data_IF_697323644548
#
_entry.id   IF_697323644548
#
_cell.length_a   1.000
_cell.length_b   1.000
_cell.length_c   1.000
_cell.angle_alpha   90.00
_cell.angle_beta   90.00
_cell.angle_gamma   90.00
#
_symmetry.space_group_name_H-M   'P 1'
#
loop_
_entity.id
_entity.type
_entity.pdbx_description
1 polymer ?
#
# COMPACT_ATOMS: atom_id res chain seq x y z
N UNK A 1 2.18 -7.74 24.39
CA UNK A 1 3.05 -6.67 24.36
C UNK A 1 3.26 -5.92 22.77
N UNK A 2 3.62 -6.58 21.84
CA UNK A 2 3.49 -5.61 21.04
C UNK A 2 2.86 -4.37 20.74
N UNK A 3 0.89 -4.77 20.82
CA UNK A 3 0.06 -4.40 20.62
C UNK A 3 -0.05 -2.53 22.11
N UNK A 4 0.12 -3.08 22.76
CA UNK A 4 0.60 -2.47 24.10
C UNK A 4 1.57 -0.83 23.53
N UNK A 5 2.38 -1.49 23.07
CA UNK A 5 3.74 -0.44 22.46
C UNK A 5 3.21 -0.02 21.82
N UNK A 6 2.84 -0.37 20.19
CA UNK A 6 2.43 0.58 19.15
C UNK A 6 1.03 1.68 20.00
N UNK A 7 0.31 0.97 20.52
CA UNK A 7 -0.45 2.30 21.20
C UNK A 7 -0.23 3.16 21.89
N UNK A 8 0.76 3.05 22.56
CA UNK A 8 1.33 4.16 23.61
C UNK A 8 1.90 5.09 22.68
N UNK A 9 3.12 4.33 21.28
CA UNK A 9 3.86 5.36 20.64
C UNK A 9 2.64 6.09 19.62
N UNK A 10 1.60 5.79 19.83
CA UNK A 10 0.18 6.12 18.79
C UNK A 10 -0.08 7.63 19.80
N UNK A 11 -0.48 7.27 21.54
CA UNK A 11 -0.28 8.38 22.36
C UNK A 11 0.35 9.38 22.98
N UNK A 12 1.72 9.04 22.07
CA UNK A 12 2.86 9.97 22.35
C UNK A 12 2.78 11.00 21.43
N UNK A 13 2.14 10.38 19.89
CA UNK A 13 2.38 11.15 18.79
C UNK A 13 1.18 12.12 19.30
N UNK A 14 -0.22 12.01 19.10
CA UNK A 14 -0.94 12.38 19.57
C UNK A 14 -0.74 13.94 20.61
N UNK A 15 -0.09 13.37 21.82
CA UNK A 15 0.23 14.21 23.01
C UNK A 15 1.36 15.05 22.31
N UNK A 16 1.69 14.67 21.58
CA UNK A 16 3.39 15.90 20.98
C UNK A 16 2.64 16.95 20.12
N UNK A 17 2.17 16.41 19.07
CA UNK A 17 1.05 16.85 18.56
C UNK A 17 -0.07 18.15 19.02
N UNK A 18 -0.76 17.86 20.42
CA UNK A 18 -1.87 18.79 20.92
C UNK A 18 -0.91 19.59 21.27
N UNK A 19 0.71 19.58 22.24
CA UNK A 19 1.31 20.45 22.69
C UNK A 19 1.82 21.57 21.54
N UNK A 20 2.24 20.95 20.78
CA UNK A 20 2.89 21.84 19.65
C UNK A 20 1.97 23.18 18.95
N UNK A 21 0.59 22.28 19.04
CA UNK A 21 -0.32 23.15 18.65
C UNK A 21 -0.43 24.07 19.82
N UNK A 22 -0.96 24.07 20.97
CA UNK A 22 -0.91 24.73 22.10
C UNK A 22 0.28 26.18 22.03
N UNK A 23 1.48 25.68 21.47
CA UNK A 23 2.76 26.58 21.94
C UNK A 23 2.62 27.45 20.64
N UNK A 24 2.07 26.78 19.74
CA UNK A 24 1.21 27.74 18.35
C UNK A 24 0.31 28.71 18.37
N UNK A 25 -0.32 28.18 19.29
CA UNK A 25 -1.86 29.29 19.74
C UNK A 25 -1.60 30.38 20.72
N UNK A 26 -0.57 29.92 21.81
CA UNK A 26 0.13 30.65 22.41
C UNK A 26 0.90 32.03 21.63
N UNK A 27 1.94 31.40 20.98
CA UNK A 27 2.45 32.86 19.95
C UNK A 27 1.96 33.45 19.01
N UNK A 28 0.91 33.07 18.68
CA UNK A 28 -0.34 34.14 18.45
C UNK A 28 -1.07 35.10 18.84
N UNK A 29 -1.08 34.41 20.28
CA UNK A 29 -1.64 35.40 21.32
C UNK A 29 -0.60 36.35 21.52
N UNK A 30 0.65 36.21 22.28
CA UNK A 30 1.53 37.06 22.82
C UNK A 30 1.91 37.84 21.32
N UNK A 31 1.91 37.86 20.20
CA UNK A 31 1.87 38.40 18.64
C UNK A 31 0.76 40.17 18.79
N UNK A 32 -0.13 39.10 18.86
CA UNK A 32 -1.68 40.08 19.11
C UNK A 32 -1.43 41.01 20.49
N UNK A 33 -1.58 40.31 21.32
CA UNK A 33 -0.81 41.39 22.85
C UNK A 33 0.00 42.43 22.28
N UNK A 34 1.33 41.99 22.18
CA UNK A 34 2.66 43.03 21.40
C UNK A 34 1.92 44.32 20.48
N UNK A 35 1.38 43.56 19.60
CA UNK A 35 1.13 44.69 18.18
C UNK A 35 -0.38 45.99 19.16
N UNK A 36 -0.93 45.19 20.46
CA UNK A 36 -1.63 45.88 20.93
C UNK A 36 -1.18 46.78 21.67
N UNK A 37 -0.23 46.78 22.41
CA UNK A 37 0.54 47.85 23.69
C UNK A 37 1.91 48.24 23.20
N UNK A 38 2.09 48.90 22.92
CA UNK A 38 3.43 50.11 22.62
C UNK A 38 4.17 50.42 24.09
N UNK A 39 4.38 49.25 24.79
CA UNK A 39 5.10 50.09 25.73
C UNK A 39 6.32 48.88 26.21
N UNK A 40 7.81 48.68 25.83
CA UNK A 40 8.32 48.18 26.33
C UNK A 40 9.34 48.59 28.21
N UNK A 41 8.93 47.66 28.51
CA UNK A 41 9.64 47.28 29.69
C UNK A 41 10.88 45.56 29.83
N UNK A 42 11.75 45.49 30.46
CA UNK A 42 13.06 44.59 30.63
C UNK A 42 13.29 43.40 30.36
N UNK A 43 13.88 42.58 29.53
CA UNK A 43 14.20 41.35 29.45
C UNK A 43 14.75 41.16 30.85
N UNK A 44 14.33 39.78 31.40
CA UNK A 44 14.84 38.90 32.94
C UNK A 44 15.54 37.82 31.91
N UNK A 45 17.07 37.71 32.22
CA UNK A 45 17.54 36.46 31.23
C UNK A 45 17.26 34.77 32.53
N UNK A 46 16.09 34.65 31.79
CA UNK A 46 15.88 32.96 31.25
C UNK A 46 16.73 32.26 30.32
N UNK A 47 17.21 31.08 30.08
CA UNK A 47 17.87 30.52 29.22
C UNK A 47 16.56 29.87 28.51
N UNK A 48 15.92 31.55 27.84
CA UNK A 48 14.31 31.13 27.32
C UNK A 48 14.48 30.60 25.68
N UNK A 49 14.79 29.14 25.70
CA UNK A 49 14.13 28.49 24.58
C UNK A 49 13.05 29.44 23.51
N UNK A 50 13.17 29.80 22.31
CA UNK A 50 12.66 30.47 21.33
C UNK A 50 11.18 29.39 21.83
N UNK A 51 10.22 30.13 21.39
CA UNK A 51 8.88 29.13 21.26
C UNK A 51 8.97 28.64 19.66
N UNK A 52 9.55 29.20 18.94
CA UNK A 52 10.24 28.49 17.50
C UNK A 52 10.98 26.97 17.76
N UNK A 53 12.19 27.34 18.42
CA UNK A 53 12.93 26.16 19.22
C UNK A 53 12.27 24.96 19.56
N UNK A 54 11.07 25.36 20.69
CA UNK A 54 9.82 24.58 21.37
C UNK A 54 9.39 23.61 19.94
N UNK A 55 9.03 24.15 18.63
CA UNK A 55 8.41 23.88 17.97
C UNK A 55 8.90 22.75 17.08
N UNK A 56 10.04 23.23 16.81
CA UNK A 56 11.20 22.23 15.91
C UNK A 56 11.50 21.20 16.92
N UNK A 57 11.79 21.30 18.16
CA UNK A 57 12.15 20.24 18.96
C UNK A 57 10.89 19.32 19.16
N UNK A 58 9.75 19.66 19.50
CA UNK A 58 8.65 18.90 19.04
C UNK A 58 8.40 17.79 17.26
N UNK A 59 8.47 18.77 16.59
CA UNK A 59 8.32 18.06 15.45
C UNK A 59 9.34 16.47 15.26
N UNK A 60 10.65 17.24 15.87
CA UNK A 60 11.86 16.18 15.63
C UNK A 60 11.61 14.91 16.82
N UNK A 61 10.61 15.73 18.28
CA UNK A 61 10.24 14.75 18.77
C UNK A 61 9.22 13.47 18.36
N UNK A 62 8.14 14.34 17.28
CA UNK A 62 7.21 13.32 16.89
C UNK A 62 7.65 12.41 15.78
N UNK A 63 8.92 12.77 14.94
CA UNK A 63 8.66 11.94 14.02
C UNK A 63 10.02 10.96 14.46
N UNK A 64 10.94 10.98 15.78
CA UNK A 64 11.14 9.63 16.25
C UNK A 64 10.15 9.10 17.21
N UNK A 65 8.65 9.79 17.52
CA UNK A 65 7.82 8.53 17.84
C UNK A 65 7.02 7.61 16.72
N UNK A 66 7.04 8.40 15.70
CA UNK A 66 6.42 7.94 14.02
C UNK A 66 7.30 6.79 13.87
N UNK A 67 8.32 7.46 13.67
CA UNK A 67 9.77 6.04 13.47
C UNK A 67 9.49 4.77 14.07
N UNK A 68 8.88 5.09 15.66
CA UNK A 68 9.30 3.82 16.39
C UNK A 68 8.02 3.04 16.32
N UNK A 69 6.84 3.75 16.42
CA UNK A 69 5.67 3.39 15.92
C UNK A 69 5.92 2.48 14.43
N UNK A 70 6.48 2.90 13.45
CA UNK A 70 6.33 2.02 12.63
C UNK A 70 7.16 0.59 12.76
N UNK A 71 7.96 1.07 12.92
CA UNK A 71 9.21 -0.25 13.63
C UNK A 71 7.78 -1.61 14.59
N UNK A 72 7.05 -0.91 15.52
CA UNK A 72 6.10 -1.94 15.88
C UNK A 72 5.36 -2.35 15.34
N UNK A 73 4.64 -1.70 14.28
CA UNK A 73 3.69 -1.87 13.44
C UNK A 73 4.35 -3.02 12.54
N UNK A 74 5.88 -2.91 12.08
CA UNK A 74 6.39 -3.94 11.67
C UNK A 74 6.97 -5.36 12.24
N UNK A 75 7.09 -5.41 13.43
CA UNK A 75 6.70 -6.49 13.92
C UNK A 75 5.80 -7.33 14.12
N UNK A 76 4.76 -6.26 14.00
CA UNK A 76 3.54 -7.14 13.90
C UNK A 76 3.07 -7.75 13.01
N UNK A 77 3.61 -6.53 11.59
CA UNK A 77 3.70 -7.65 10.06
C UNK A 77 4.52 -8.84 10.06
N UNK A 78 5.85 -8.58 10.68
CA UNK A 78 6.63 -9.94 10.14
C UNK A 78 6.20 -10.95 11.08
N UNK A 79 5.49 -10.94 11.97
CA UNK A 79 4.49 -12.27 12.35
C UNK A 79 3.82 -13.42 11.37
N UNK A 80 2.82 -11.99 11.31
CA UNK A 80 2.04 -12.41 10.07
C UNK A 80 2.17 -13.03 8.92
N UNK A 81 3.28 -12.34 8.34
CA UNK A 81 4.34 -12.55 7.07
C UNK A 81 5.03 -13.94 7.07
N UNK A 82 5.59 -14.00 8.47
CA UNK A 82 6.24 -15.31 8.70
C UNK A 82 5.45 -16.55 8.48
N UNK A 83 4.20 -16.43 8.84
CA UNK A 83 3.15 -17.82 8.56
C UNK A 83 2.59 -17.76 7.67
N UNK A 84 1.91 -16.86 6.35
CA UNK A 84 1.81 -17.23 5.49
C UNK A 84 2.74 -17.14 4.57
N UNK A 85 4.09 -16.68 4.63
CA UNK A 85 4.93 -17.04 3.86
C UNK A 85 5.11 -18.07 2.78
N UNK A 86 4.96 -19.42 3.55
CA UNK A 86 4.85 -20.59 2.53
C UNK A 86 3.72 -20.58 1.60
N UNK A 87 2.83 -19.72 1.77
CA UNK A 87 1.51 -19.94 0.70
C UNK A 87 1.50 -18.97 0.35
N UNK A 88 2.36 -17.82 0.47
CA UNK A 88 2.76 -16.41 -0.42
C UNK A 88 3.39 -17.10 -1.76
N UNK A 89 4.49 -17.84 -1.28
CA UNK A 89 5.33 -18.57 -2.38
C UNK A 89 5.05 -19.32 -3.34
N UNK A 90 3.62 -20.30 -3.02
CA UNK A 90 2.65 -21.43 -3.93
C UNK A 90 1.99 -20.13 -4.77
N UNK A 91 1.77 -19.40 -4.70
CA UNK A 91 1.19 -18.34 -5.25
C UNK A 91 1.82 -17.95 -6.71
N UNK A 92 0.88 -18.31 -7.99
CA UNK A 92 1.55 -18.06 -9.20
C UNK A 92 1.80 -19.51 -9.62
N UNK A 93 2.28 -20.24 -9.02
CA UNK A 93 2.93 -21.37 -9.11
C UNK A 93 1.94 -22.55 -9.93
N UNK A 94 2.56 -23.55 -10.49
CA UNK A 94 1.64 -24.75 -11.08
C UNK A 94 0.76 -25.53 -9.76
N UNK A 95 1.53 -25.32 -8.59
CA UNK A 95 0.33 -26.23 -7.38
C UNK A 95 -0.95 -25.05 -7.70
N UNK A 96 -0.48 -23.82 -7.47
CA UNK A 96 -1.76 -22.91 -7.74
C UNK A 96 -2.85 -22.46 -8.71
N UNK A 97 -1.92 -22.86 -10.09
CA UNK A 97 -2.78 -23.29 -11.35
C UNK A 97 -3.50 -24.80 -10.96
N UNK A 98 -3.05 -25.41 -10.87
CA UNK A 98 -3.84 -26.71 -10.43
C UNK A 98 -4.87 -26.58 -9.39
N UNK A 99 -4.71 -25.29 -8.58
CA UNK A 99 -6.13 -25.26 -6.85
C UNK A 99 -5.24 -25.59 -5.80
N UNK A 100 -4.62 -25.35 -5.84
CA UNK A 100 -3.83 -24.66 -4.40
C UNK A 100 -4.93 -24.21 -3.34
N UNK A 101 -4.95 -24.36 -2.16
CA UNK A 101 -5.53 -24.01 -1.03
C UNK A 101 -5.08 -22.71 -0.56
N UNK A 102 -3.64 -22.03 -1.01
CA UNK A 102 -2.87 -21.29 0.02
C UNK A 102 -3.29 -19.88 -0.24
N UNK A 103 -3.99 -19.60 -1.20
CA UNK A 103 -4.93 -17.57 -0.82
C UNK A 103 -5.94 -17.95 0.00
N UNK A 104 -6.40 -19.07 0.26
CA UNK A 104 -7.53 -19.55 1.17
C UNK A 104 -6.61 -19.51 2.58
N UNK A 105 -5.73 -19.96 2.81
CA UNK A 105 -4.80 -20.24 3.96
C UNK A 105 -4.67 -18.81 4.42
N UNK A 106 -3.98 -17.93 3.43
CA UNK A 106 -3.66 -16.66 3.52
C UNK A 106 -4.90 -15.80 4.29
N UNK A 107 -5.85 -15.65 3.15
CA UNK A 107 -7.08 -14.95 3.87
C UNK A 107 -7.47 -15.41 5.64
N UNK A 108 -7.31 -16.67 5.61
CA UNK A 108 -7.71 -17.33 7.21
C UNK A 108 -7.13 -16.92 8.17
N UNK A 109 -5.44 -16.71 7.73
CA UNK A 109 -4.46 -16.40 9.09
C UNK A 109 -4.73 -15.10 8.90
N UNK A 110 -5.09 -14.05 7.89
CA UNK A 110 -4.72 -12.58 7.77
C UNK A 110 -6.39 -12.18 8.89
N UNK A 111 -7.43 -13.35 8.70
CA UNK A 111 -8.79 -12.96 9.56
C UNK A 111 -8.48 -13.04 10.70
N UNK A 112 -7.54 -14.40 11.50
CA UNK A 112 -7.38 -14.41 12.72
C UNK A 112 -6.52 -13.73 13.28
N UNK A 113 -5.41 -13.12 12.80
CA UNK A 113 -4.87 -11.97 13.33
C UNK A 113 -5.28 -10.61 13.82
N UNK A 114 -6.36 -10.23 11.88
CA UNK A 114 -6.93 -9.15 12.37
C UNK A 114 -7.86 -8.94 13.89
N UNK A 115 -8.61 -10.30 14.10
CA UNK A 115 -9.65 -10.50 14.91
C UNK A 115 -8.53 -10.46 16.69
N UNK A 116 -7.14 -11.15 16.66
CA UNK A 116 -6.19 -11.09 17.58
C UNK A 116 -5.83 -9.68 17.85
N UNK A 117 -5.67 -8.69 16.73
CA UNK A 117 -5.09 -7.33 16.78
C UNK A 117 -6.22 -6.34 17.17
N UNK A 118 -7.68 -7.03 17.47
CA UNK A 118 -8.79 -5.92 17.26
C UNK A 118 -8.41 -4.94 18.93
N UNK A 119 -7.48 -4.93 19.75
CA UNK A 119 -7.71 -3.76 20.58
C UNK A 119 -6.09 -2.97 19.69
N UNK A 120 -5.98 -3.05 18.53
CA UNK A 120 -4.59 -2.03 18.28
C UNK A 120 -5.96 -0.77 17.65
N UNK A 121 -5.28 0.78 17.66
CA UNK A 121 -5.54 1.67 17.39
C UNK A 121 -6.27 1.47 15.78
N UNK A 122 -7.28 2.04 15.18
CA UNK A 122 -7.73 1.96 13.99
C UNK A 122 -7.07 1.98 12.85
N UNK A 123 -5.99 3.07 12.96
CA UNK A 123 -4.79 3.31 12.52
C UNK A 123 -3.86 2.64 12.07
N UNK A 124 -3.41 2.04 13.03
CA UNK A 124 -1.90 1.03 13.21
C UNK A 124 -2.83 -0.38 12.55
N UNK A 125 -3.81 -0.78 12.90
CA UNK A 125 -4.77 -1.56 11.96
C UNK A 125 -4.40 -1.50 10.71
N UNK A 126 -5.17 -0.23 10.56
CA UNK A 126 -5.43 0.16 8.93
C UNK A 126 -3.92 0.04 7.94
N UNK A 127 -3.05 0.36 8.84
CA UNK A 127 -1.51 0.77 8.19
C UNK A 127 -1.15 -0.79 8.12
N UNK A 128 -1.36 -1.60 9.08
CA UNK A 128 -0.66 -3.43 9.24
C UNK A 128 -1.82 -4.20 7.52
N UNK A 129 -3.07 -3.84 8.22
CA UNK A 129 -3.65 -3.94 6.69
C UNK A 129 -3.56 -4.17 5.26
N UNK A 130 -2.85 -3.12 4.99
CA UNK A 130 -2.51 -2.08 3.88
C UNK A 130 -1.34 -2.62 3.10
N UNK A 131 -0.21 -2.68 4.62
CA UNK A 131 0.78 -3.35 4.37
C UNK A 131 1.17 -4.82 3.67
N UNK A 132 0.35 -5.87 4.62
CA UNK A 132 -0.27 -6.60 3.83
C UNK A 132 -0.71 -7.43 2.47
N UNK A 133 -1.48 -6.40 2.38
CA UNK A 133 -1.98 -6.24 0.76
C UNK A 133 -0.93 -6.07 0.02
N UNK A 134 0.09 -4.84 0.36
CA UNK A 134 1.03 -4.94 -0.57
C UNK A 134 2.20 -5.90 -1.21
N UNK A 135 2.00 -6.42 0.37
CA UNK A 135 2.72 -8.06 -0.13
C UNK A 135 2.07 -8.97 -0.70
N UNK A 136 1.11 -9.17 -1.00
CA UNK A 136 0.11 -10.01 -1.48
C UNK A 136 0.32 -9.72 -2.82
N UNK A 137 -0.11 -8.92 -3.44
CA UNK A 137 -0.07 -7.97 -4.75
C UNK A 137 1.28 -7.98 -5.16
N UNK A 138 2.39 -7.98 -3.93
CA UNK A 138 3.79 -7.77 -4.92
C UNK A 138 4.63 -9.12 -4.58
N UNK A 139 3.94 -10.21 -4.44
CA UNK A 139 4.31 -11.62 -4.92
C UNK A 139 3.58 -12.06 -6.10
N UNK A 140 2.63 -11.91 -6.50
CA UNK A 140 1.73 -11.95 -7.94
C UNK A 140 2.95 -11.28 -8.96
N UNK A 141 2.91 -10.35 -8.67
CA UNK A 141 3.79 -9.33 -9.39
C UNK A 141 5.42 -9.93 -9.75
N UNK A 142 5.87 -10.34 -8.81
CA UNK A 142 7.01 -10.98 -8.49
C UNK A 142 7.03 -12.09 -9.19
N UNK A 143 6.40 -13.12 -9.31
CA UNK A 143 5.97 -13.93 -9.98
C UNK A 143 5.72 -14.25 -10.95
N UNK A 144 5.17 -13.17 -11.75
CA UNK A 144 4.75 -13.27 -13.17
C UNK A 144 6.35 -12.32 -13.79
N UNK A 145 6.78 -11.63 -13.22
CA UNK A 145 8.18 -10.79 -13.72
C UNK A 145 9.27 -11.96 -13.45
N UNK A 146 9.49 -12.66 -12.30
CA UNK A 146 10.46 -13.86 -12.54
C UNK A 146 9.78 -14.92 -13.21
N UNK A 147 9.15 -14.90 -14.11
CA UNK A 147 8.53 -16.21 -14.96
C UNK A 147 8.44 -17.68 -14.46
N UNK A 148 7.49 -17.25 -13.29
CA UNK A 148 7.16 -18.21 -12.52
C UNK A 148 6.56 -19.73 -13.38
N UNK A 149 5.65 -18.75 -14.38
CA UNK A 149 4.64 -20.01 -15.49
C UNK A 149 5.05 -18.97 -16.65
N UNK A 150 4.88 -19.59 -17.49
CA UNK A 150 4.70 -19.15 -18.97
C UNK A 150 3.37 -20.27 -19.64
N UNK A 151 2.13 -19.40 -20.39
CA UNK A 151 1.32 -20.69 -20.73
C UNK A 151 1.49 -20.67 -22.46
N UNK A 152 1.32 -21.98 -22.79
CA UNK A 152 1.81 -22.79 -23.43
C UNK A 152 0.27 -22.56 -24.53
N UNK A 153 -0.75 -22.83 -24.07
CA UNK A 153 -2.37 -23.04 -24.91
C UNK A 153 -3.55 -21.95 -24.48
N UNK A 154 -4.65 -21.55 -24.47
CA UNK A 154 -5.36 -20.48 -24.41
C UNK A 154 -6.08 -21.42 -23.44
N UNK A 155 -6.02 -22.21 -23.19
CA UNK A 155 -6.83 -23.09 -21.75
C UNK A 155 -6.24 -22.75 -20.56
N UNK A 156 -4.85 -23.20 -20.29
CA UNK A 156 -3.76 -22.67 -19.70
C UNK A 156 -3.96 -21.55 -19.18
N UNK A 157 -4.08 -20.18 -20.32
CA UNK A 157 -4.08 -18.54 -19.75
C UNK A 157 -5.81 -18.10 -19.33
N UNK A 158 -6.65 -19.16 -19.92
CA UNK A 158 -7.80 -18.60 -19.86
C UNK A 158 -8.33 -19.09 -18.01
N UNK A 159 -7.23 -20.23 -17.93
CA UNK A 159 -7.66 -20.74 -16.61
C UNK A 159 -6.79 -20.21 -15.46
N UNK A 160 -5.84 -19.63 -15.55
CA UNK A 160 -5.31 -18.80 -14.65
C UNK A 160 -5.65 -16.98 -14.53
N UNK A 161 -6.19 -16.49 -15.90
CA UNK A 161 -6.54 -15.61 -15.63
C UNK A 161 -8.20 -15.65 -15.09
N UNK A 162 -8.88 -16.94 -14.81
CA UNK A 162 -10.36 -17.16 -14.22
C UNK A 162 -9.80 -17.05 -12.10
N UNK A 163 -8.47 -17.58 -12.29
CA UNK A 163 -8.30 -18.36 -10.67
C UNK A 163 -7.79 -16.63 -10.34
N UNK A 164 -7.06 -15.65 -10.99
CA UNK A 164 -6.59 -14.80 -10.71
C UNK A 164 -8.04 -13.83 -10.75
N UNK A 165 -9.07 -13.60 -10.99
CA UNK A 165 -10.28 -13.13 -10.93
C UNK A 165 -10.83 -13.81 -9.47
N UNK A 166 -11.29 -14.68 -9.23
CA UNK A 166 -11.28 -15.31 -7.93
C UNK A 166 -10.63 -15.19 -7.18
N UNK A 167 -9.14 -15.27 -6.93
CA UNK A 167 -8.35 -15.15 -5.83
C UNK A 167 -8.64 -13.22 -5.62
N UNK A 168 -8.66 -12.77 -6.52
CA UNK A 168 -9.06 -11.08 -6.26
C UNK A 168 -10.01 -11.12 -5.35
N UNK A 169 -11.07 -11.65 -5.48
CA UNK A 169 -12.45 -11.88 -5.15
C UNK A 169 -12.67 -12.00 -3.66
N UNK A 170 -11.85 -13.06 -3.68
CA UNK A 170 -12.09 -13.44 -1.95
C UNK A 170 -10.94 -12.59 -1.22
N UNK A 171 -9.93 -12.04 -1.54
CA UNK A 171 -9.06 -10.87 -0.75
C UNK A 171 -9.80 -9.78 -1.13
N UNK A 172 -10.86 -9.59 -1.79
CA UNK A 172 -11.72 -8.16 -1.73
C UNK A 172 -12.93 -8.54 -0.49
N UNK A 173 -13.68 -9.84 -0.65
CA UNK A 173 -14.41 -9.96 -0.03
C UNK A 173 -13.62 -9.56 1.53
N UNK A 174 -12.64 -10.72 2.01
CA UNK A 174 -11.72 -10.49 3.65
C UNK A 174 -11.65 -9.05 3.47
N UNK A 175 -11.08 -8.10 2.78
CA UNK A 175 -11.12 -6.89 3.32
C UNK A 175 -12.22 -5.87 3.28
N UNK A 176 -13.50 -6.31 2.58
CA UNK A 176 -14.57 -5.44 2.98
C UNK A 176 -15.24 -5.93 3.86
N UNK A 177 -14.99 -7.37 4.80
CA UNK A 177 -15.45 -7.29 6.44
C UNK A 177 -14.61 -6.95 7.28
N UNK A 178 -13.30 -6.47 6.74
CA UNK A 178 -13.03 -5.77 7.91
C UNK A 178 -13.04 -4.51 7.75
N UNK A 179 -13.49 -3.73 6.60
CA UNK A 179 -14.09 -2.25 6.19
C UNK A 179 -15.39 -2.10 6.83
N UNK A 180 -16.48 -3.09 7.36
CA UNK A 180 -17.51 -3.19 8.16
C UNK A 180 -17.86 -2.97 9.42
N UNK A 181 -16.48 -2.45 9.95
CA UNK A 181 -15.96 -2.12 11.24
C UNK A 181 -16.22 -0.98 11.06
N UNK A 182 -17.03 -0.13 11.71
CA UNK A 182 -17.24 1.18 12.00
C UNK A 182 -16.32 2.09 11.98
N UNK A 183 -15.04 1.39 12.92
CA UNK A 183 -13.59 2.12 12.88
C UNK A 183 -13.05 2.27 11.78
N UNK A 184 -12.63 1.32 10.69
CA UNK A 184 -12.32 0.62 9.66
C UNK A 184 -13.13 1.15 8.43
N UNK A 185 -14.27 1.66 8.12
CA UNK A 185 -14.44 1.76 6.58
C UNK A 185 -14.20 2.90 5.75
N UNK A 186 -13.48 4.15 6.24
CA UNK A 186 -12.81 4.79 5.31
C UNK A 186 -11.33 4.62 5.16
N UNK A 187 -10.77 3.81 6.03
CA UNK A 187 -9.44 3.53 6.16
C UNK A 187 -8.74 2.65 4.98
N UNK A 188 -9.31 2.03 4.06
CA UNK A 188 -8.72 0.36 3.84
C UNK A 188 -8.69 0.91 1.96
N UNK A 189 -7.99 1.23 1.24
CA UNK A 189 -8.10 0.95 -0.61
C UNK A 189 -8.10 -0.17 -0.74
N UNK A 190 -8.46 -0.67 -2.02
CA UNK A 190 -8.41 -1.62 -2.20
C UNK A 190 -7.12 -1.97 -3.90
N UNK A 191 -6.19 -2.37 -3.80
CA UNK A 191 -4.77 -2.39 -4.70
C UNK A 191 -4.75 -4.36 -5.10
N UNK A 192 -5.72 -4.78 -4.93
CA UNK A 192 -5.99 -6.19 -5.46
C UNK A 192 -6.18 -6.27 -6.48
N UNK A 193 -6.96 -5.35 -7.30
CA UNK A 193 -7.35 -5.10 -8.74
C UNK A 193 -6.36 -5.44 -10.13
N UNK A 194 -5.28 -5.00 -9.84
CA UNK A 194 -4.00 -5.27 -10.87
C UNK A 194 -4.01 -6.51 -10.87
N UNK A 195 -3.87 -7.53 -10.24
CA UNK A 195 -4.07 -9.09 -10.47
C UNK A 195 -4.76 -9.73 -11.05
N UNK A 196 -6.39 -9.03 -10.80
CA UNK A 196 -7.03 -9.50 -12.04
C UNK A 196 -7.11 -8.80 -13.64
N UNK A 197 -6.55 -7.79 -13.55
CA UNK A 197 -6.89 -6.61 -14.62
C UNK A 197 -5.12 -7.74 -15.34
N UNK A 198 -4.41 -7.70 -14.78
CA UNK A 198 -2.95 -8.94 -15.33
C UNK A 198 -3.48 -10.19 -15.97
N UNK A 199 -4.59 -10.54 -15.30
CA UNK A 199 -5.28 -11.74 -15.63
C UNK A 199 -6.04 -11.57 -16.60
N UNK A 200 -6.86 -10.69 -17.50
CA UNK A 200 -7.26 -9.99 -18.27
C UNK A 200 -6.40 -9.84 -19.14
N UNK A 201 -5.21 -9.31 -19.39
CA UNK A 201 -4.25 -9.58 -20.74
C UNK A 201 -3.57 -10.67 -20.54
N UNK A 202 -3.60 -11.59 -19.34
CA UNK A 202 -3.19 -12.61 -20.12
C UNK A 202 -3.89 -13.91 -21.04
N UNK A 203 -5.11 -13.93 -20.57
CA UNK A 203 -6.05 -14.89 -20.97
C UNK A 203 -7.09 -14.39 -21.75
N UNK A 204 -6.27 -13.02 -21.99
CA UNK A 204 -6.95 -12.46 -24.07
C UNK A 204 -6.90 -13.54 -24.89
N UNK A 205 -8.26 -13.72 -25.43
CA UNK A 205 -8.28 -15.11 -26.31
C UNK A 205 -7.51 -14.84 -28.03
N UNK A 206 -7.92 -12.82 -28.08
CA UNK A 206 -7.74 -12.66 -29.32
C UNK A 206 -6.25 -11.48 -29.34
N UNK A 207 -5.29 -12.25 -29.91
CA UNK A 207 -4.01 -11.54 -29.75
C UNK A 207 -4.38 -10.38 -30.40
N UNK A 208 -4.96 -9.84 -31.50
CA UNK A 208 -4.65 -9.00 -32.22
C UNK A 208 -4.98 -7.59 -31.64
N UNK A 209 -5.86 -7.47 -30.46
CA UNK A 209 -7.08 -6.76 -29.02
C UNK A 209 -5.81 -6.68 -28.52
N UNK A 210 -4.24 -7.29 -28.18
CA UNK A 210 -3.57 -7.35 -26.86
C UNK A 210 -2.99 -5.82 -26.54
N UNK A 211 -2.75 -5.11 -27.59
CA UNK A 211 -2.31 -3.91 -27.44
C UNK A 211 -3.10 -2.81 -26.97
N UNK A 212 -4.64 -2.94 -27.11
CA UNK A 212 -5.68 -2.22 -26.66
C UNK A 212 -6.02 -2.72 -25.10
N UNK A 213 -5.73 -4.07 -24.67
CA UNK A 213 -5.77 -4.63 -23.59
C UNK A 213 -4.84 -4.33 -22.61
N UNK A 214 -3.28 -4.50 -23.03
CA UNK A 214 -2.53 -3.81 -22.82
C UNK A 214 -2.22 -1.75 -21.92
N UNK A 215 -2.99 -1.17 -23.19
CA UNK A 215 -3.38 -0.01 -22.87
C UNK A 215 -4.52 0.25 -21.58
N UNK A 216 -5.32 -0.68 -21.77
CA UNK A 216 -6.41 -0.35 -20.56
C UNK A 216 -6.14 -0.55 -19.46
N UNK A 217 -4.75 -1.72 -18.94
CA UNK A 217 -4.16 -2.01 -17.96
C UNK A 217 -2.95 -0.91 -17.85
N UNK A 218 -2.38 -0.49 -18.93
CA UNK A 218 -1.12 0.80 -18.49
C UNK A 218 -2.42 1.80 -18.19
N UNK A 219 -3.38 2.26 -18.44
CA UNK A 219 -4.26 3.44 -18.09
C UNK A 219 -4.51 3.48 -16.82
N UNK A 220 -4.78 1.95 -16.01
CA UNK A 220 -5.33 1.85 -15.14
C UNK A 220 -4.62 1.55 -13.68
N UNK A 221 -3.52 1.53 -14.15
CA UNK A 221 -1.77 1.57 -13.62
C UNK A 221 -0.91 1.92 -14.08
N UNK A 222 -0.76 3.67 -13.89
CA UNK A 222 -0.03 4.68 -14.81
C UNK A 222 1.33 4.68 -14.15
N UNK A 223 1.64 4.12 -13.13
CA UNK A 223 3.12 4.39 -12.64
C UNK A 223 3.86 2.42 -12.80
N UNK A 224 3.16 1.83 -13.81
CA UNK A 224 3.85 0.53 -14.26
C UNK A 224 4.96 0.77 -14.92
N UNK A 225 5.83 -0.10 -14.07
CA UNK A 225 7.30 -0.25 -14.81
C UNK A 225 7.62 -0.99 -15.86
N UNK A 226 8.08 -1.03 -17.01
CA UNK A 226 8.03 -1.39 -18.13
C UNK A 226 8.28 -3.13 -18.68
N UNK A 227 9.40 -3.44 -17.41
CA UNK A 227 9.51 -4.71 -17.39
C UNK A 227 8.50 -5.33 -16.64
N UNK A 228 7.62 -5.32 -16.03
CA UNK A 228 6.31 -5.62 -15.03
C UNK A 228 5.31 -6.10 -16.45
N UNK A 229 5.09 -4.84 -17.48
CA UNK A 229 4.51 -4.75 -18.42
C UNK A 229 4.78 -5.90 -19.41
N UNK A 230 5.75 -5.86 -20.01
CA UNK A 230 6.50 -6.90 -20.30
C UNK A 230 6.55 -8.37 -20.01
N UNK A 231 6.95 -8.70 -18.55
CA UNK A 231 7.04 -10.07 -18.24
C UNK A 231 5.35 -10.35 -18.22
N UNK A 232 4.67 -9.24 -18.00
CA UNK A 232 2.93 -9.72 -18.21
C UNK A 232 2.77 -10.51 -19.58
N UNK A 233 2.61 -9.55 -20.36
CA UNK A 233 2.44 -10.08 -21.91
C UNK A 233 3.44 -11.00 -22.21
N UNK A 234 4.60 -11.51 -21.82
CA UNK A 234 5.69 -12.91 -22.31
C UNK A 234 5.48 -13.58 -21.34
N UNK A 235 3.94 -13.22 -20.48
CA UNK A 235 3.70 -15.35 -19.75
C UNK A 235 2.75 -15.94 -20.63
N UNK A 236 2.37 -15.34 -21.99
CA UNK A 236 2.06 -15.95 -22.74
C UNK A 236 3.10 -16.53 -23.75
N UNK A 237 2.84 -17.96 -23.79
CA UNK A 237 4.31 -18.65 -25.38
C UNK A 237 3.93 -17.81 -26.56
N UNK A 238 2.60 -17.47 -27.09
CA UNK A 238 2.72 -16.44 -28.36
C UNK A 238 3.22 -15.33 -28.54
N UNK A 239 3.44 -14.94 -27.56
CA UNK A 239 4.35 -13.55 -27.45
C UNK A 239 5.74 -13.80 -27.33
N UNK A 240 6.18 -12.97 -28.09
CA UNK A 240 8.13 -13.62 -28.07
C UNK A 240 8.62 -12.60 -26.83
N UNK A 241 9.83 -12.08 -26.50
CA UNK A 241 10.28 -11.97 -25.02
C UNK A 241 10.65 -10.43 -25.71
N UNK A 242 11.19 -9.85 -27.06
CA UNK A 242 11.41 -8.83 -28.01
C UNK A 242 10.21 -7.72 -28.08
N UNK A 243 9.03 -8.81 -28.57
CA UNK A 243 7.70 -8.03 -28.85
C UNK A 243 6.79 -7.47 -27.84
N UNK A 244 7.03 -8.15 -26.79
CA UNK A 244 6.57 -7.96 -25.62
C UNK A 244 7.50 -7.16 -24.63
N UNK A 245 8.27 -6.63 -25.00
CA UNK A 245 9.19 -5.67 -24.86
C UNK A 245 8.70 -4.45 -25.59
N UNK A 246 8.62 -4.49 -26.55
CA UNK A 246 8.53 -3.81 -27.82
C UNK A 246 7.05 -3.04 -27.58
N UNK A 247 6.25 -3.94 -27.25
CA UNK A 247 4.96 -3.40 -27.20
C UNK A 247 4.83 -2.63 -25.51
N UNK A 248 5.23 -3.30 -24.42
CA UNK A 248 5.11 -2.48 -23.12
C UNK A 248 5.84 -0.60 -23.50
N UNK A 249 6.75 -0.72 -23.75
CA UNK A 249 7.21 0.81 -24.59
C UNK A 249 6.33 1.47 -24.83
N UNK A 250 5.69 0.94 -26.25
CA UNK A 250 4.95 1.20 -26.89
C UNK A 250 3.81 1.86 -25.97
N UNK A 251 3.19 1.00 -25.46
CA UNK A 251 1.87 1.33 -24.80
C UNK A 251 1.70 1.92 -23.68
N UNK A 252 3.50 2.06 -22.63
CA UNK A 252 3.69 3.13 -21.43
C UNK A 252 3.67 4.48 -22.25
N UNK A 253 4.34 4.61 -23.66
CA UNK A 253 4.55 6.06 -24.24
C UNK A 253 3.32 6.59 -24.78
N UNK A 254 1.93 5.54 -25.12
CA UNK A 254 0.73 6.33 -25.04
C UNK A 254 0.32 6.62 -23.52
N UNK A 255 0.38 6.23 -22.25
CA UNK A 255 -0.61 6.70 -21.39
C UNK A 255 0.61 7.34 -20.39
N UNK A 256 2.11 7.98 -21.01
CA UNK A 256 2.96 8.57 -20.30
C UNK A 256 2.72 10.03 -19.59
N UNK A 257 1.52 10.57 -19.92
CA UNK A 257 0.60 11.69 -19.61
C UNK A 257 -0.37 11.57 -18.34
N UNK A 258 -1.03 10.13 -18.28
CA UNK A 258 -2.16 9.41 -17.63
C UNK A 258 -1.68 9.96 -16.17
N UNK A 259 -2.72 10.55 -15.21
CA UNK A 259 -2.34 10.99 -13.66
C UNK A 259 -1.75 9.85 -12.53
N UNK A 260 -0.77 10.17 -11.97
CA UNK A 260 -0.23 8.74 -11.08
C UNK A 260 -0.40 8.82 -10.05
N UNK A 261 -0.64 7.31 -9.42
CA UNK A 261 -1.06 7.22 -8.19
C UNK A 261 0.12 7.21 -7.50
N UNK A 262 0.36 8.07 -6.26
CA UNK A 262 1.17 7.83 -5.26
C UNK A 262 1.27 6.20 -4.45
N UNK A 263 0.15 5.87 -4.64
CA UNK A 263 0.00 4.30 -3.96
C UNK A 263 0.54 2.77 -5.00
N UNK A 264 0.65 3.04 -6.24
CA UNK A 264 1.41 2.70 -7.36
C UNK A 264 2.98 2.44 -6.89
N UNK A 265 2.82 3.72 -6.63
CA UNK A 265 4.10 4.14 -6.79
C UNK A 265 5.31 3.56 -5.54
N UNK A 266 4.60 3.16 -4.55
CA UNK A 266 5.18 2.31 -3.61
C UNK A 266 5.02 0.96 -3.82
N UNK A 267 3.99 0.43 -4.33
CA UNK A 267 3.85 -1.11 -4.44
C UNK A 267 4.85 -1.18 -5.53
N UNK A 268 5.23 -0.51 -6.62
CA UNK A 268 6.17 -1.30 -7.43
C UNK A 268 7.91 -0.86 -7.07
N UNK A 269 7.85 0.42 -5.79
CA UNK A 269 8.62 0.27 -5.21
C UNK A 269 9.43 -0.93 -4.35
N UNK A 270 8.54 -1.21 -3.82
CA UNK A 270 7.58 -2.41 -2.69
C UNK A 270 8.97 -3.80 -3.47
N UNK A 271 7.99 -3.86 -4.70
CA UNK A 271 8.27 -5.34 -5.50
C UNK A 271 10.13 -5.17 -5.55
N UNK A 272 10.46 -4.21 -5.38
CA UNK A 272 12.31 -4.59 -5.96
C UNK A 272 13.17 -4.23 -4.27
N UNK A 273 12.72 -4.21 -3.33
CA UNK A 273 13.36 -3.91 -1.27
C UNK A 273 13.15 -5.30 -1.19
N UNK A 274 14.39 -5.45 -0.49
CA UNK A 274 14.66 -6.83 0.14
C UNK A 274 13.34 -6.60 1.38
N UNK A 275 12.37 -7.78 2.30
CA UNK A 275 11.86 -7.26 3.11
C UNK A 275 12.39 -7.09 4.59
N UNK A 276 13.54 -6.60 4.67
CA UNK A 276 14.04 -6.22 5.91
C UNK A 276 14.41 -4.84 5.78
N UNK A 277 14.51 -3.75 4.87
CA UNK A 277 14.65 -2.73 4.62
C UNK A 277 13.49 -1.49 4.35
N UNK A 278 12.26 -2.31 4.28
CA UNK A 278 10.97 -1.32 4.40
C UNK A 278 10.37 -0.84 5.60
N UNK A 279 9.86 -0.25 5.97
CA UNK A 279 8.74 0.19 7.09
C UNK A 279 7.52 0.99 6.54
N UNK A 280 6.10 -0.13 7.29
CA UNK A 280 4.98 0.77 7.06
C UNK A 280 4.87 2.61 7.80
N UNK A 281 4.10 3.08 6.55
CA UNK A 281 4.55 4.37 6.70
C UNK A 281 3.41 4.72 7.59
N UNK A 282 2.76 4.65 8.82
CA UNK A 282 1.50 5.34 9.82
C UNK A 282 0.72 6.11 8.99
N UNK A 283 1.50 7.51 8.34
CA UNK A 283 0.83 8.73 8.26
C UNK A 283 0.03 8.15 7.00
N UNK A 284 0.52 7.26 5.87
CA UNK A 284 -0.40 6.83 4.80
C UNK A 284 -1.85 6.29 5.11
N UNK A 285 -1.71 5.61 5.98
CA UNK A 285 -3.60 5.78 6.18
C UNK A 285 -4.41 6.50 6.33
N UNK A 286 -3.58 7.86 6.64
CA UNK A 286 -4.31 8.88 6.50
C UNK A 286 -4.40 9.79 5.23
N UNK A 287 -3.55 9.86 4.53
CA UNK A 287 -3.09 10.11 3.38
C UNK A 287 -4.10 9.75 1.82
N UNK A 288 -4.85 8.29 2.16
CA UNK A 288 -5.23 7.33 1.25
C UNK A 288 -6.93 7.91 1.55
N UNK A 289 -7.37 8.59 2.50
CA UNK A 289 -8.81 8.77 3.24
C UNK A 289 -9.53 9.87 1.78
N UNK A 290 -8.48 10.43 1.21
CA UNK A 290 -9.17 11.95 0.33
C UNK A 290 -9.30 11.87 -1.18
N UNK A 291 -8.24 10.85 -1.77
CA UNK A 291 -7.96 10.69 -3.21
C UNK A 291 -8.40 9.42 -3.75
N UNK A 292 -8.86 8.27 -2.94
CA UNK A 292 -8.66 6.83 -3.61
C UNK A 292 -10.14 6.98 -3.83
N UNK A 293 -10.76 6.95 -2.66
CA UNK A 293 -12.89 6.12 -2.56
C UNK A 293 -13.29 6.82 -3.72
N UNK A 294 -12.87 8.82 -4.35
CA UNK A 294 -13.00 9.55 -5.14
C UNK A 294 -13.07 9.29 -6.59
N UNK A 295 -12.48 8.47 -6.81
CA UNK A 295 -11.49 7.76 -8.69
C UNK A 295 -12.32 6.97 -8.60
N UNK A 296 -12.07 5.36 -7.65
CA UNK A 296 -12.84 4.35 -8.27
C UNK A 296 -14.63 4.69 -8.47
N UNK A 297 -15.05 5.50 -8.02
CA UNK A 297 -16.60 5.41 -8.12
C UNK A 297 -16.73 6.00 -9.40
N UNK A 298 -16.03 6.94 -9.79
CA UNK A 298 -15.50 7.39 -11.34
C UNK A 298 -15.45 6.87 -12.43
N UNK A 299 -15.35 5.35 -12.51
CA UNK A 299 -14.77 4.73 -13.25
C UNK A 299 -15.07 2.97 -13.14
N UNK A 300 -16.29 3.28 -12.58
CA UNK A 300 -17.31 2.13 -12.49
C UNK A 300 -18.74 2.35 -13.56
#
# INVERSE_FOLDING_TARGET
MQIAVANNLHTCIESTEKYKQQIRLSMEGEQNAVATMTTSLSSGRRTAVSQQQLIENMDALNTKWSNAASVAVKYLQEEVITDIAPSLSELFSKKWLTGSAALETICMTISDYYHDHKHLRPVTRSALLMDLQFRIVSEYLKAIETKRLTFTTYEERSTAGKRMKADVTRLDNMYAEFASSEDMADQLPLLTSIIATAGDVISLKDKSLLSLEATSFARKFPNCPAELLAAILATRDDVGRSDARSLADEVLQHVQFHPKDQIFDQLFALRQQESSEWLPNIGMANVFKSDFISRLKRDA
#
